data_IF_271309213711
#
_entry.id   IF_271309213711
#
_cell.length_a   1.000
_cell.length_b   1.000
_cell.length_c   1.000
_cell.angle_alpha   90.00
_cell.angle_beta   90.00
_cell.angle_gamma   90.00
#
_symmetry.space_group_name_H-M   'P 1'
#
loop_
_entity.id
_entity.type
_entity.pdbx_description
1 polymer ?
#
# COMPACT_ATOMS: atom_id res chain seq x y z
N UNK A 1 -8.28 6.04 13.19
CA UNK A 1 -7.57 4.91 13.38
C UNK A 1 -6.95 5.50 11.82
N UNK A 2 -5.65 5.20 11.38
CA UNK A 2 -4.86 5.36 10.32
C UNK A 2 -4.59 3.89 10.68
N UNK A 3 -4.67 3.80 9.07
CA UNK A 3 -4.18 2.18 8.24
C UNK A 3 -3.22 2.93 7.45
N UNK A 4 -2.35 2.30 7.41
CA UNK A 4 -1.29 1.59 6.04
C UNK A 4 -2.05 1.08 5.01
N UNK A 5 -1.57 1.54 3.77
CA UNK A 5 -2.23 0.98 2.09
C UNK A 5 -0.84 -0.24 1.86
N UNK A 6 -0.19 -0.23 3.11
CA UNK A 6 0.85 -1.90 2.74
C UNK A 6 0.43 -2.49 3.84
N UNK A 7 0.60 -3.79 3.61
CA UNK A 7 0.44 -4.58 4.93
C UNK A 7 0.38 -6.32 4.30
N UNK A 8 0.77 -7.19 5.49
CA UNK A 8 1.15 -8.27 5.27
C UNK A 8 0.72 -9.44 6.63
N UNK A 9 -0.32 -10.27 6.06
CA UNK A 9 -1.01 -11.38 6.93
C UNK A 9 -0.63 -12.50 6.39
N UNK A 10 -0.90 -13.63 7.34
CA UNK A 10 -0.37 -14.82 6.93
C UNK A 10 -1.36 -15.90 8.21
N UNK A 11 -1.70 -16.75 7.97
CA UNK A 11 -2.80 -18.01 8.70
C UNK A 11 -1.95 -19.57 8.25
N UNK A 12 -2.09 -19.89 8.88
CA UNK A 12 -1.87 -21.55 8.54
C UNK A 12 -2.78 -22.36 9.40
N UNK A 13 -3.54 -23.60 8.75
CA UNK A 13 -4.74 -23.96 9.74
C UNK A 13 -4.49 -25.47 9.07
N UNK A 14 -4.53 -26.19 9.79
CA UNK A 14 -4.12 -28.03 10.18
C UNK A 14 -5.37 -28.64 10.71
N UNK A 15 -6.65 -29.08 10.05
CA UNK A 15 -7.28 -29.70 10.58
C UNK A 15 -7.67 -30.79 9.83
N UNK A 16 -8.34 -31.75 10.05
CA UNK A 16 -8.75 -33.26 9.57
C UNK A 16 -7.63 -33.76 8.62
N UNK A 17 -6.11 -33.84 8.77
CA UNK A 17 -5.50 -33.83 7.93
C UNK A 17 -5.22 -33.15 6.49
N UNK A 18 -5.98 -31.90 6.71
CA UNK A 18 -5.51 -31.01 5.73
C UNK A 18 -5.15 -29.63 5.91
N UNK A 19 -3.98 -29.25 5.24
CA UNK A 19 -3.34 -27.78 5.71
C UNK A 19 -3.76 -26.73 4.63
N UNK A 20 -4.01 -25.46 5.07
CA UNK A 20 -4.37 -24.56 4.56
C UNK A 20 -3.23 -23.22 4.79
N UNK A 21 -2.88 -23.07 3.96
CA UNK A 21 -1.74 -22.11 4.18
C UNK A 21 -2.21 -20.79 3.69
N UNK A 22 -2.50 -19.15 4.46
CA UNK A 22 -3.28 -17.99 3.20
C UNK A 22 -2.09 -16.88 3.36
N UNK A 23 -1.44 -16.17 2.55
CA UNK A 23 -0.69 -15.43 3.06
C UNK A 23 -1.28 -13.97 1.89
N UNK A 24 -1.48 -13.06 2.26
CA UNK A 24 -2.23 -11.71 1.77
C UNK A 24 -1.09 -10.51 1.80
N UNK A 25 -0.89 -9.92 0.64
CA UNK A 25 0.14 -8.65 0.86
C UNK A 25 -0.67 -7.70 0.16
N UNK A 26 -0.17 -6.46 0.26
CA UNK A 26 -0.84 -5.13 -0.18
C UNK A 26 -0.44 -4.74 -0.41
N UNK A 27 -0.26 -3.41 -1.50
CA UNK A 27 0.54 -2.35 -2.03
C UNK A 27 -0.27 -1.00 -2.16
N UNK A 28 0.33 0.14 -2.41
CA UNK A 28 -0.52 1.12 -2.35
C UNK A 28 -1.68 1.30 -4.49
N UNK A 29 -3.08 1.16 -3.85
CA UNK A 29 -3.49 1.27 -5.30
C UNK A 29 -4.34 2.15 -4.65
N UNK A 30 -5.19 2.84 -6.35
CA UNK A 30 -5.99 3.73 -5.73
C UNK A 30 -7.55 3.31 -5.85
N UNK A 31 -7.85 1.62 -6.30
CA UNK A 31 -8.92 0.88 -6.23
C UNK A 31 -8.42 -0.14 -5.36
N UNK A 32 -9.47 -1.09 -4.89
CA UNK A 32 -9.42 -2.55 -4.42
C UNK A 32 -9.09 -3.28 -5.74
N UNK A 33 -7.97 -3.29 -6.09
CA UNK A 33 -7.69 -5.30 -7.12
C UNK A 33 -6.92 -6.19 -6.14
N UNK A 34 -8.15 -7.14 -6.44
CA UNK A 34 -7.92 -8.87 -5.79
C UNK A 34 -7.70 -9.33 -6.51
N UNK A 35 -6.18 -9.71 -6.56
CA UNK A 35 -5.38 -11.35 -7.29
C UNK A 35 -5.55 -12.00 -6.74
N UNK A 36 -6.11 -13.14 -6.90
CA UNK A 36 -6.02 -14.70 -5.82
C UNK A 36 -5.24 -16.07 -6.60
N UNK A 37 -4.30 -16.32 -6.03
CA UNK A 37 -3.65 -17.53 -6.66
C UNK A 37 -3.96 -18.55 -6.06
N UNK A 38 -4.45 -19.61 -6.40
CA UNK A 38 -5.09 -20.95 -5.23
C UNK A 38 -4.88 -21.82 -6.32
N UNK A 39 -4.91 -23.42 -5.68
CA UNK A 39 -4.74 -24.63 -6.49
C UNK A 39 -6.03 -24.70 -7.32
N UNK A 40 -6.02 -25.46 -8.40
CA UNK A 40 -6.94 -25.15 -9.35
C UNK A 40 -8.68 -26.07 -8.26
N UNK A 41 -8.28 -27.11 -7.61
CA UNK A 41 -9.31 -27.62 -6.44
C UNK A 41 -9.88 -26.85 -5.80
N UNK A 42 -9.66 -25.64 -5.78
CA UNK A 42 -9.77 -24.58 -5.11
C UNK A 42 -10.96 -23.34 -5.99
N UNK A 43 -10.79 -23.40 -6.92
CA UNK A 43 -11.00 -22.10 -8.14
C UNK A 43 -12.86 -22.22 -7.71
N UNK A 44 -13.07 -23.19 -7.30
CA UNK A 44 -14.88 -22.67 -7.15
C UNK A 44 -15.37 -21.95 -6.12
N UNK A 45 -14.41 -21.78 -5.07
CA UNK A 45 -14.53 -20.85 -4.07
C UNK A 45 -14.09 -19.38 -4.46
N UNK A 46 -13.53 -19.24 -5.28
CA UNK A 46 -12.88 -17.55 -5.64
C UNK A 46 -13.80 -16.64 -5.54
N UNK A 47 -15.40 -16.55 -5.73
CA UNK A 47 -16.38 -15.57 -5.61
C UNK A 47 -16.18 -15.71 -4.23
N UNK A 48 -16.47 -16.47 -3.59
CA UNK A 48 -17.04 -16.70 -1.65
C UNK A 48 -15.70 -15.83 -0.86
N UNK A 49 -14.57 -15.94 -1.60
CA UNK A 49 -13.44 -15.43 -0.89
C UNK A 49 -13.52 -13.74 -1.14
N UNK A 50 -13.93 -13.59 -2.28
CA UNK A 50 -14.30 -12.03 -2.88
C UNK A 50 -14.75 -11.86 -2.15
N UNK A 51 -16.02 -11.91 -1.73
CA UNK A 51 -16.95 -11.52 -1.07
C UNK A 51 -16.84 -11.55 0.29
N UNK A 52 -15.68 -12.51 1.19
CA UNK A 52 -15.41 -12.29 2.21
C UNK A 52 -14.39 -11.20 2.75
N UNK A 53 -13.74 -10.81 1.47
CA UNK A 53 -12.30 -10.11 1.97
C UNK A 53 -12.98 -8.61 1.96
N UNK A 54 -13.72 -8.44 0.92
CA UNK A 54 -14.96 -7.27 0.83
C UNK A 54 -14.91 -6.26 2.27
N UNK A 55 -15.18 -7.53 3.49
CA UNK A 55 -15.74 -7.13 4.61
C UNK A 55 -14.15 -6.28 5.28
N UNK A 56 -12.94 -6.84 4.99
CA UNK A 56 -11.93 -6.79 5.52
C UNK A 56 -11.09 -4.65 4.74
N UNK A 57 -11.20 -5.28 3.72
CA UNK A 57 -10.34 -4.42 2.90
C UNK A 57 -11.28 -3.80 1.31
N UNK A 58 -11.01 -2.09 2.03
CA UNK A 58 -11.89 -1.33 0.77
C UNK A 58 -11.26 -0.64 -0.32
N UNK A 59 -10.01 -0.71 -0.25
CA UNK A 59 -9.28 -0.10 -1.15
C UNK A 59 -7.24 -0.66 -0.86
N UNK A 60 -7.09 -0.64 -2.16
CA UNK A 60 -5.72 -0.78 -2.26
C UNK A 60 -5.61 -2.37 -3.46
N UNK A 61 -3.88 -3.05 -3.70
CA UNK A 61 -3.97 -3.73 -3.93
C UNK A 61 -3.57 -5.11 -3.56
N UNK A 62 -4.14 -6.15 -3.05
CA UNK A 62 -3.83 -7.10 -2.70
C UNK A 62 -3.57 -8.17 -3.24
N UNK A 63 -2.76 -9.28 -3.46
CA UNK A 63 -2.11 -10.33 -4.05
C UNK A 63 -2.06 -11.36 -2.60
N UNK A 64 -3.32 -12.64 -2.87
CA UNK A 64 -3.53 -13.41 -1.85
C UNK A 64 -2.89 -14.64 -2.59
N UNK A 65 -2.61 -15.58 -2.05
CA UNK A 65 -1.36 -16.80 -1.86
C UNK A 65 -2.41 -17.80 -0.83
N UNK A 66 -3.04 -18.43 -1.59
CA UNK A 66 -3.44 -19.98 -1.08
C UNK A 66 -2.92 -20.98 -1.79
N UNK A 67 -1.79 -21.51 -0.46
CA UNK A 67 -1.60 -23.16 -0.53
C UNK A 67 -2.52 -24.18 0.35
N UNK A 68 -2.55 -25.01 -0.54
CA UNK A 68 -3.34 -26.53 0.09
C UNK A 68 -2.71 -27.92 0.06
N UNK A 69 -2.47 -28.10 1.14
CA UNK A 69 -1.85 -29.47 1.01
C UNK A 69 -3.29 -30.84 2.10
N UNK A 70 -2.95 -31.78 1.65
CA UNK A 70 -3.82 -32.63 1.65
C UNK A 70 -2.87 -34.02 2.10
N UNK A 71 -3.10 -34.47 3.47
CA UNK A 71 -2.21 -35.42 3.69
C UNK A 71 -3.09 -36.60 4.54
N UNK A 72 -4.59 -36.41 3.78
CA UNK A 72 -5.67 -37.87 3.73
C UNK A 72 -4.72 -39.06 3.07
N UNK A 73 -4.65 -39.99 3.85
CA UNK A 73 -4.21 -41.43 2.86
C UNK A 73 -5.80 -41.07 1.80
N UNK A 74 -4.71 -41.13 0.41
CA UNK A 74 -5.12 -41.13 -1.13
C UNK A 74 -6.08 -42.78 -1.03
N UNK A 75 -7.04 -42.55 -0.65
CA UNK A 75 -8.34 -43.92 -0.59
C UNK A 75 -8.60 -43.62 -2.40
N UNK A 76 -6.92 -44.32 -3.68
CA UNK A 76 -7.33 -44.05 -4.96
C UNK A 76 -8.75 -45.25 -4.75
N UNK A 77 -10.02 -45.14 -4.88
CA UNK A 77 -11.04 -46.40 -4.99
C UNK A 77 -11.04 -46.67 -6.66
N UNK A 78 -10.35 -47.96 -6.75
CA UNK A 78 -10.62 -48.46 -8.09
C UNK A 78 -11.83 -48.82 -8.12
N UNK A 79 -12.60 -48.43 -8.90
CA UNK A 79 -13.96 -48.79 -9.84
C UNK A 79 -14.26 -49.42 -11.13
N UNK A 80 -14.35 -51.06 -10.99
CA UNK A 80 -14.96 -52.00 -11.77
C UNK A 80 -15.74 -51.61 -12.29
N UNK A 81 -15.49 -51.75 -13.89
CA UNK A 81 -16.78 -51.13 -14.47
C UNK A 81 -17.27 -52.34 -15.25
N UNK A 82 -18.08 -53.07 -14.68
CA UNK A 82 -18.69 -54.46 -15.32
C UNK A 82 -19.44 -54.52 -16.58
N UNK A 83 -20.19 -53.70 -16.85
CA UNK A 83 -20.99 -53.24 -18.13
C UNK A 83 -20.00 -53.05 -19.35
N UNK A 84 -18.78 -52.36 -19.02
CA UNK A 84 -18.07 -52.18 -20.05
C UNK A 84 -17.29 -53.59 -20.36
N UNK A 85 -17.24 -53.94 -19.11
CA UNK A 85 -15.89 -55.14 -19.07
C UNK A 85 -16.90 -56.35 -19.92
N UNK A 86 -18.21 -56.89 -19.74
CA UNK A 86 -18.94 -57.57 -20.51
C UNK A 86 -19.39 -56.93 -22.07
N UNK A 87 -19.21 -55.75 -22.46
CA UNK A 87 -19.28 -55.78 -23.66
C UNK A 87 -17.99 -56.02 -24.48
N UNK A 88 -16.83 -55.90 -23.94
CA UNK A 88 -15.74 -56.05 -24.49
C UNK A 88 -15.80 -57.67 -24.21
N UNK A 89 -15.70 -58.38 -23.64
CA UNK A 89 -15.98 -59.71 -22.86
C UNK A 89 -16.74 -60.23 -24.74
N UNK A 90 -18.17 -59.61 -24.90
CA UNK A 90 -19.20 -60.24 -25.61
C UNK A 90 -18.33 -59.93 -27.39
N UNK A 91 -17.61 -58.50 -27.80
CA UNK A 91 -17.15 -58.19 -28.87
C UNK A 91 -15.74 -59.40 -28.91
N UNK A 92 -14.55 -59.57 -28.09
CA UNK A 92 -14.03 -60.55 -28.14
C UNK A 92 -14.04 -61.80 -28.86
N UNK A 93 -15.34 -62.09 -27.97
CA UNK A 93 -15.79 -64.10 -28.37
C UNK A 93 -16.22 -63.80 -29.78
N UNK A 94 -17.26 -62.58 -30.10
CA UNK A 94 -17.70 -62.46 -31.63
C UNK A 94 -16.42 -62.70 -32.52
N UNK A 95 -15.39 -61.94 -32.30
CA UNK A 95 -14.11 -61.60 -33.29
C UNK A 95 -13.66 -63.37 -33.48
N UNK A 96 -13.31 -63.94 -32.33
CA UNK A 96 -13.19 -65.04 -32.27
C UNK A 96 -13.32 -66.09 -33.30
N UNK A 97 -14.87 -66.26 -33.04
CA UNK A 97 -15.95 -66.90 -34.03
C UNK A 97 -15.97 -66.21 -35.74
N UNK A 98 -15.85 -65.02 -35.94
CA UNK A 98 -16.14 -64.19 -37.09
C UNK A 98 -14.95 -64.96 -38.24
N UNK A 99 -13.72 -64.97 -37.19
CA UNK A 99 -12.06 -65.20 -37.75
C UNK A 99 -11.63 -66.56 -37.38
N UNK A 100 -12.51 -67.29 -36.98
CA UNK A 100 -11.91 -69.19 -36.68
C UNK A 100 -10.22 -68.93 -35.24
N UNK A 101 -10.45 -67.71 -34.40
CA UNK A 101 -9.35 -67.73 -33.48
C UNK A 101 -9.54 -68.49 -32.50
N UNK A 102 -8.50 -68.44 -31.84
CA UNK A 102 -8.33 -69.06 -30.29
C UNK A 102 -9.37 -68.15 -29.32
N UNK A 103 -10.28 -68.59 -28.50
CA UNK A 103 -10.28 -67.91 -27.35
C UNK A 103 -9.82 -68.04 -26.11
N UNK A 104 -8.44 -66.91 -26.52
CA UNK A 104 -7.50 -66.69 -25.38
C UNK A 104 -7.98 -65.24 -24.35
N UNK A 105 -9.41 -65.18 -24.67
CA UNK A 105 -9.65 -64.32 -23.40
C UNK A 105 -9.67 -64.18 -21.67
N UNK A 106 -8.90 -63.89 -21.17
CA UNK A 106 -8.22 -63.66 -19.81
C UNK A 106 -8.41 -62.47 -19.02
N UNK A 107 -8.68 -62.74 -17.82
CA UNK A 107 -8.85 -61.47 -16.63
C UNK A 107 -7.82 -60.26 -16.96
N UNK A 108 -6.51 -61.02 -16.94
CA UNK A 108 -5.36 -59.95 -17.52
C UNK A 108 -5.14 -59.24 -18.94
N UNK A 109 -6.17 -59.91 -19.38
CA UNK A 109 -6.23 -59.18 -20.83
C UNK A 109 -7.65 -58.07 -21.00
N UNK A 110 -8.53 -58.50 -20.40
CA UNK A 110 -9.77 -57.72 -20.05
C UNK A 110 -9.50 -56.88 -18.97
N UNK A 111 -8.93 -56.93 -18.26
CA UNK A 111 -8.49 -55.72 -17.18
C UNK A 111 -8.10 -54.31 -17.91
N UNK A 112 -7.14 -54.79 -19.01
CA UNK A 112 -6.19 -53.71 -19.45
C UNK A 112 -6.58 -52.78 -20.52
N UNK A 113 -8.10 -53.25 -20.88
CA UNK A 113 -9.37 -52.39 -21.54
C UNK A 113 -9.45 -51.42 -21.14
N UNK A 114 -9.44 -49.97 -21.71
CA UNK A 114 -9.63 -48.71 -20.98
C UNK A 114 -11.08 -48.73 -20.16
N UNK A 115 -11.06 -48.32 -19.64
CA UNK A 115 -12.72 -48.14 -18.97
C UNK A 115 -12.96 -49.22 -18.00
N UNK A 116 -12.29 -50.36 -17.86
CA UNK A 116 -12.93 -51.19 -17.04
C UNK A 116 -12.57 -51.25 -15.72
N UNK A 117 -11.63 -50.56 -15.51
CA UNK A 117 -11.05 -50.06 -14.31
C UNK A 117 -10.74 -49.18 -14.09
N UNK A 118 -11.58 -47.82 -13.67
CA UNK A 118 -11.01 -46.31 -13.33
C UNK A 118 -10.69 -46.27 -11.98
N UNK A 119 -10.22 -45.33 -11.51
CA UNK A 119 -9.64 -44.59 -10.94
C UNK A 119 -10.66 -43.25 -10.17
N UNK A 120 -11.48 -43.78 -9.21
CA UNK A 120 -12.16 -42.70 -8.66
C UNK A 120 -11.31 -41.83 -7.15
N UNK A 121 -11.37 -40.62 -7.62
CA UNK A 121 -10.68 -39.77 -6.59
C UNK A 121 -12.09 -39.82 -5.48
N UNK A 122 -12.02 -39.87 -4.39
CA UNK A 122 -13.53 -39.83 -3.69
C UNK A 122 -14.21 -38.07 -3.67
N UNK A 123 -14.92 -38.08 -3.53
CA UNK A 123 -15.45 -37.14 -3.45
C UNK A 123 -15.43 -36.01 -2.45
N UNK A 124 -14.63 -35.13 -2.42
CA UNK A 124 -13.92 -34.06 -1.51
C UNK A 124 -15.51 -33.17 -1.05
N UNK A 125 -15.34 -33.02 0.12
CA UNK A 125 -16.86 -33.05 0.86
C UNK A 125 -16.32 -31.25 0.46
N UNK A 126 -17.38 -30.41 -0.07
CA UNK A 126 -16.90 -28.91 -0.89
C UNK A 126 -17.32 -28.06 0.70
N UNK A 127 -18.35 -28.80 1.87
CA UNK A 127 -18.75 -27.68 2.94
C UNK A 127 -17.28 -28.15 3.77
N UNK A 128 -16.82 -29.15 4.50
CA UNK A 128 -15.72 -28.85 5.06
C UNK A 128 -14.63 -28.39 4.41
N UNK A 129 -14.10 -28.12 2.94
CA UNK A 129 -13.11 -27.50 2.26
C UNK A 129 -13.38 -26.44 2.61
N UNK A 130 -14.72 -25.87 2.31
CA UNK A 130 -14.94 -23.98 2.97
C UNK A 130 -14.72 -23.46 3.81
N UNK A 131 -14.78 -24.64 5.19
CA UNK A 131 -15.06 -24.16 6.72
C UNK A 131 -13.37 -23.96 6.49
N UNK A 132 -12.36 -25.07 6.75
CA UNK A 132 -11.26 -24.85 6.95
C UNK A 132 -10.40 -23.78 6.17
N UNK A 133 -10.89 -23.42 4.75
CA UNK A 133 -10.28 -22.06 3.68
C UNK A 133 -10.92 -20.75 4.43
N UNK A 134 -12.16 -21.06 5.12
CA UNK A 134 -12.82 -19.52 5.48
C UNK A 134 -12.18 -19.16 6.40
N UNK A 135 -11.68 -19.96 7.63
CA UNK A 135 -11.15 -19.80 8.67
C UNK A 135 -9.44 -19.59 8.64
N UNK A 136 -8.58 -19.61 7.33
CA UNK A 136 -7.27 -19.31 7.18
C UNK A 136 -7.57 -17.78 6.52
N UNK A 137 -8.43 -17.84 5.55
CA UNK A 137 -8.69 -16.59 5.18
C UNK A 137 -8.91 -15.46 5.94
N UNK A 138 -10.15 -15.87 6.90
CA UNK A 138 -10.20 -14.99 8.10
C UNK A 138 -9.24 -14.67 8.66
N UNK A 139 -8.22 -15.48 9.33
CA UNK A 139 -7.13 -15.03 10.13
C UNK A 139 -6.20 -14.45 9.62
N UNK A 140 -5.87 -15.14 8.07
CA UNK A 140 -5.21 -13.85 7.29
C UNK A 140 -5.43 -12.88 7.35
N UNK A 141 -6.49 -12.41 6.96
CA UNK A 141 -7.79 -11.12 6.76
C UNK A 141 -7.17 -10.52 8.45
N UNK A 142 -7.25 -10.84 9.29
CA UNK A 142 -7.10 -10.48 10.76
C UNK A 142 -6.03 -9.72 10.84
N UNK A 143 -4.79 -10.97 10.81
CA UNK A 143 -3.35 -10.69 10.91
C UNK A 143 -3.19 -8.88 9.99
N UNK A 144 -3.55 -9.45 8.72
CA UNK A 144 -3.54 -8.25 7.65
C UNK A 144 -3.67 -7.31 7.83
N UNK A 145 -5.40 -6.78 8.81
CA UNK A 145 -5.66 -5.44 9.42
C UNK A 145 -4.81 -4.82 10.47
N UNK A 146 -4.85 -6.07 10.98
CA UNK A 146 -3.73 -5.63 12.44
C UNK A 146 -2.20 -4.92 12.25
N UNK A 147 -1.67 -5.56 11.00
CA UNK A 147 0.04 -5.39 10.55
C UNK A 147 -0.55 -3.37 9.96
N UNK A 148 -1.28 -3.64 9.34
CA UNK A 148 -1.81 -1.77 8.48
C UNK A 148 -2.47 -0.90 9.65
N UNK A 149 -2.95 -1.68 10.92
CA UNK A 149 -3.13 -0.42 11.62
C UNK A 149 -1.75 -0.11 12.55
N UNK A 150 -0.76 -0.95 12.75
CA UNK A 150 0.72 -0.73 13.98
C UNK A 150 1.15 -0.07 12.72
N UNK A 151 1.55 -0.48 11.62
CA UNK A 151 1.98 0.05 10.02
C UNK A 151 1.74 2.04 11.00
N UNK A 152 0.40 2.20 10.06
CA UNK A 152 -0.25 2.94 10.16
C UNK A 152 0.02 3.83 11.52
N UNK A 153 -0.31 3.49 12.74
CA UNK A 153 0.30 4.45 13.32
C UNK A 153 1.78 4.71 13.53
N UNK A 154 2.51 3.88 13.12
CA UNK A 154 4.45 3.98 13.27
C UNK A 154 4.40 5.50 12.03
N UNK A 155 3.34 4.76 11.15
CA UNK A 155 3.91 6.09 9.77
C UNK A 155 3.62 7.75 10.79
N UNK A 156 2.47 7.54 11.23
CA UNK A 156 1.64 9.04 11.90
C UNK A 156 2.47 9.65 13.18
N UNK A 157 3.20 8.68 13.91
CA UNK A 157 4.14 9.39 14.69
C UNK A 157 5.39 9.92 13.87
N UNK A 158 5.76 8.75 13.41
CA UNK A 158 7.11 9.61 12.15
C UNK A 158 6.88 11.03 11.22
N UNK A 159 5.71 11.03 11.10
CA UNK A 159 4.97 12.77 10.53
C UNK A 159 4.82 12.91 11.20
N UNK A 160 4.21 13.09 12.27
CA UNK A 160 4.31 14.27 13.49
C UNK A 160 6.03 14.46 13.88
N UNK A 161 6.82 13.97 13.86
CA UNK A 161 7.77 14.48 14.55
C UNK A 161 8.43 15.13 13.17
N UNK A 162 8.77 14.57 12.07
CA UNK A 162 8.67 15.66 10.86
C UNK A 162 8.13 16.83 10.66
N UNK A 163 6.49 16.79 10.95
CA UNK A 163 6.04 18.44 10.89
C UNK A 163 6.50 18.92 12.20
N UNK A 164 6.96 18.79 13.70
CA UNK A 164 7.35 19.22 14.54
C UNK A 164 9.22 19.89 13.98
N UNK A 165 10.00 19.12 13.76
CA UNK A 165 11.01 19.49 12.46
C UNK A 165 10.99 20.79 12.06
N UNK A 166 9.63 20.65 11.19
CA UNK A 166 9.61 21.52 10.47
C UNK A 166 9.46 23.20 10.72
N UNK A 167 8.80 23.09 12.20
CA UNK A 167 8.34 24.42 12.63
C UNK A 167 9.68 24.99 13.54
N UNK A 168 10.70 24.19 13.67
CA UNK A 168 12.27 24.79 14.10
C UNK A 168 12.75 25.89 12.89
N UNK A 169 12.60 25.13 11.16
CA UNK A 169 13.35 25.89 10.21
C UNK A 169 11.80 26.99 10.12
N UNK A 170 10.50 26.83 10.26
CA UNK A 170 9.81 28.25 10.53
C UNK A 170 10.18 29.28 11.22
N UNK A 171 10.81 28.66 12.78
CA UNK A 171 10.87 29.75 14.11
C UNK A 171 12.24 29.95 13.55
N UNK A 172 13.21 29.59 12.68
CA UNK A 172 14.49 30.11 12.31
C UNK A 172 13.89 31.65 11.54
N UNK A 173 13.70 30.78 10.26
CA UNK A 173 13.32 32.11 9.38
C UNK A 173 12.59 33.40 10.06
N UNK A 174 11.15 32.83 10.72
CA UNK A 174 10.65 33.93 11.58
C UNK A 174 11.57 35.28 12.59
N UNK A 175 12.31 34.57 12.94
CA UNK A 175 13.43 35.44 14.00
C UNK A 175 14.51 35.80 12.94
N UNK A 176 14.97 35.71 11.73
CA UNK A 176 16.13 36.13 10.67
C UNK A 176 15.24 36.85 10.01
N UNK A 177 14.30 36.77 9.49
CA UNK A 177 13.49 37.86 8.40
C UNK A 177 13.46 39.57 8.79
N UNK A 178 13.31 39.81 10.54
CA UNK A 178 13.49 41.69 10.44
C UNK A 178 14.87 41.99 10.61
N UNK A 179 15.96 40.64 10.99
CA UNK A 179 17.50 40.98 10.94
C UNK A 179 17.99 41.73 9.65
N UNK A 180 17.61 40.73 8.40
CA UNK A 180 17.72 41.13 6.99
C UNK A 180 17.17 42.50 7.22
N UNK A 181 16.23 42.89 7.25
CA UNK A 181 15.71 44.28 6.74
C UNK A 181 17.14 45.45 7.38
N UNK A 182 17.42 45.36 8.38
CA UNK A 182 18.34 46.15 9.55
C UNK A 182 19.42 45.59 9.02
N UNK A 183 20.14 44.99 8.80
CA UNK A 183 21.32 44.55 8.05
C UNK A 183 21.68 45.75 6.20
N UNK A 184 20.58 45.14 5.71
CA UNK A 184 19.99 45.91 4.68
C UNK A 184 20.44 47.37 5.02
N UNK A 185 19.78 48.05 5.56
CA UNK A 185 19.63 49.95 6.01
C UNK A 185 20.72 49.88 6.22
N UNK A 186 21.45 49.25 7.26
CA UNK A 186 22.89 49.55 7.58
C UNK A 186 24.04 49.68 5.98
N UNK A 187 24.14 48.42 5.47
CA UNK A 187 24.77 48.78 4.43
C UNK A 187 24.48 49.59 3.08
N UNK A 188 23.29 49.98 3.23
CA UNK A 188 22.78 50.95 2.06
C UNK A 188 23.44 52.34 2.99
N UNK A 189 23.20 52.44 3.64
CA UNK A 189 23.69 53.77 4.70
C UNK A 189 24.79 54.35 4.39
N UNK A 190 25.87 52.59 4.59
CA UNK A 190 27.11 52.83 4.78
C UNK A 190 27.68 52.87 3.13
N UNK A 191 27.20 52.49 2.07
CA UNK A 191 27.28 52.81 0.70
C UNK A 191 26.69 54.08 0.09
N UNK A 192 26.16 54.67 0.80
CA UNK A 192 25.51 56.10 0.41
C UNK A 192 26.46 56.94 0.89
N UNK A 193 27.28 56.74 2.15
CA UNK A 193 28.18 57.55 3.17
C UNK A 193 29.36 57.48 1.80
N UNK A 194 29.64 56.34 1.81
CA UNK A 194 31.16 56.28 0.39
C UNK A 194 30.78 57.06 -0.33
N UNK A 195 29.55 56.84 -1.14
CA UNK A 195 29.24 57.68 -2.60
C UNK A 195 29.59 59.33 -2.20
N UNK A 196 28.80 59.74 -1.26
CA UNK A 196 28.80 61.40 -0.74
C UNK A 196 29.86 62.31 -0.42
N UNK A 197 30.66 61.58 0.04
CA UNK A 197 31.88 61.93 0.88
C UNK A 197 31.14 62.78 1.98
N UNK A 198 31.62 64.43 2.13
CA UNK A 198 30.91 64.73 3.03
C UNK A 198 29.21 65.49 3.12
N UNK A 199 28.60 65.38 1.55
CA UNK A 199 27.21 65.40 1.69
C UNK A 199 26.27 64.57 2.35
N UNK A 200 25.31 65.41 2.85
CA UNK A 200 24.49 64.89 4.22
C UNK A 200 23.46 63.81 3.43
N UNK A 201 23.44 62.45 4.13
CA UNK A 201 22.40 61.64 3.85
C UNK A 201 21.01 61.90 3.48
N UNK A 202 20.07 62.18 2.74
CA UNK A 202 18.73 62.47 2.59
C UNK A 202 17.93 60.77 3.19
N UNK A 203 17.74 61.17 4.74
CA UNK A 203 17.20 60.08 5.40
C UNK A 203 15.70 59.68 4.85
N UNK A 204 14.95 60.31 4.23
CA UNK A 204 13.28 60.25 3.60
C UNK A 204 13.86 58.80 2.34
N UNK A 205 15.03 59.22 1.57
CA UNK A 205 15.03 58.67 0.74
C UNK A 205 15.50 57.06 1.10
N UNK A 206 16.36 57.44 1.96
CA UNK A 206 16.99 55.95 2.26
C UNK A 206 16.04 54.83 2.93
N UNK A 207 14.73 55.69 3.89
CA UNK A 207 13.44 54.80 4.46
C UNK A 207 12.73 54.76 3.50
N UNK A 208 12.60 55.61 2.31
CA UNK A 208 11.49 54.71 0.91
C UNK A 208 12.37 53.73 0.34
N UNK A 209 13.51 53.40 0.20
CA UNK A 209 14.72 52.19 -0.24
C UNK A 209 14.44 51.10 0.36
N UNK A 210 14.30 51.58 1.88
CA UNK A 210 14.25 50.46 3.06
C UNK A 210 12.81 49.84 2.85
N UNK A 211 12.10 50.50 2.78
CA UNK A 211 10.11 49.94 3.04
C UNK A 211 10.20 49.49 1.74
N UNK A 212 10.96 49.43 0.48
CA UNK A 212 10.90 48.82 -0.85
C UNK A 212 11.05 47.74 -1.07
N UNK A 213 12.29 47.66 0.06
CA UNK A 213 13.19 46.32 -0.01
C UNK A 213 12.35 45.39 1.05
N UNK A 214 11.77 45.77 1.91
CA UNK A 214 11.31 45.17 3.17
C UNK A 214 10.23 44.67 2.62
N UNK A 215 9.36 45.28 1.83
CA UNK A 215 8.05 44.96 1.08
C UNK A 215 8.23 43.25 0.28
N UNK A 216 9.46 43.34 -0.75
CA UNK A 216 9.74 42.52 -1.50
C UNK A 216 10.33 41.43 -0.56
N UNK A 217 11.19 41.62 0.68
CA UNK A 217 11.53 39.99 1.35
C UNK A 217 10.76 39.57 2.32
N UNK A 218 9.47 40.24 2.52
CA UNK A 218 8.62 39.99 3.49
C UNK A 218 7.83 38.39 2.98
N UNK A 219 7.93 37.95 4.28
CA UNK A 219 7.61 36.51 4.13
C UNK A 219 6.32 36.39 5.48
N UNK A 220 5.98 36.86 6.05
CA UNK A 220 5.19 36.97 6.91
C UNK A 220 4.47 35.95 7.18
N UNK A 221 3.50 36.23 5.63
CA UNK A 221 2.03 35.44 5.70
C UNK A 221 2.06 34.71 5.25
N UNK A 222 3.08 33.62 4.52
CA UNK A 222 3.57 32.48 4.05
C UNK A 222 4.06 31.80 5.60
N UNK A 223 4.69 32.68 6.22
CA UNK A 223 5.16 31.69 7.00
C UNK A 223 3.82 31.30 8.39
N UNK A 224 2.99 32.16 8.51
CA UNK A 224 1.67 31.99 9.34
C UNK A 224 0.85 31.00 8.59
N UNK A 225 0.86 31.25 7.35
CA UNK A 225 0.35 29.72 6.06
C UNK A 225 0.94 28.69 6.77
N UNK A 226 1.75 28.50 6.66
CA UNK A 226 2.81 27.17 6.60
C UNK A 226 2.74 26.46 8.31
N UNK A 227 3.21 27.41 9.16
CA UNK A 227 2.00 27.27 10.36
C UNK A 227 1.18 26.70 10.34
N UNK A 228 0.00 27.19 9.80
CA UNK A 228 -1.61 26.72 10.01
C UNK A 228 -2.09 25.54 9.26
N UNK A 229 -0.89 25.23 8.36
CA UNK A 229 -1.23 23.95 7.51
C UNK A 229 -0.48 22.58 8.18
N UNK A 230 0.48 23.01 8.44
CA UNK A 230 1.26 21.83 9.47
C UNK A 230 0.49 21.80 11.17
N UNK A 231 -0.09 22.87 11.27
CA UNK A 231 -1.45 22.71 12.33
C UNK A 231 -2.26 21.51 12.20
N UNK A 232 -3.15 21.74 10.68
CA UNK A 232 -3.71 21.28 10.34
C UNK A 232 -3.81 19.56 9.71
N UNK A 233 -2.10 19.54 9.86
CA UNK A 233 -2.12 18.13 9.03
C UNK A 233 -2.06 17.19 10.51
N UNK A 234 -1.25 17.81 11.47
CA UNK A 234 -1.40 17.73 12.70
C UNK A 234 -2.89 17.02 13.68
N UNK A 235 -3.93 17.99 13.20
CA UNK A 235 -4.72 17.37 13.67
C UNK A 235 -5.88 16.59 12.71
N UNK A 236 -5.24 16.18 11.26
CA UNK A 236 -6.40 15.36 10.22
C UNK A 236 -5.57 14.29 11.13
N UNK A 237 -4.30 14.23 11.10
CA UNK A 237 -3.63 12.90 11.72
C UNK A 237 -4.05 12.11 13.23
N UNK A 238 -4.35 13.47 13.94
CA UNK A 238 -4.77 12.81 15.18
C UNK A 238 -6.47 12.32 14.99
N UNK A 239 -6.83 12.98 14.30
CA UNK A 239 -8.36 12.71 14.19
C UNK A 239 -8.94 10.89 13.23
N UNK A 240 -7.84 10.73 12.21
CA UNK A 240 -7.97 9.66 11.48
C UNK A 240 -9.00 9.34 10.57
N UNK A 241 -9.38 8.72 10.33
CA UNK A 241 -10.03 8.13 9.05
C UNK A 241 -9.47 8.30 7.78
N UNK A 242 -10.36 8.42 6.63
CA UNK A 242 -9.84 8.41 5.36
C UNK A 242 -9.39 10.02 4.92
N UNK A 243 -8.47 10.33 5.13
CA UNK A 243 -7.16 11.79 5.60
C UNK A 243 -6.54 11.65 4.02
N UNK A 244 -6.36 10.54 3.43
CA UNK A 244 -4.50 10.61 2.63
C UNK A 244 -5.33 11.69 1.62
N UNK A 245 -6.51 11.98 1.14
CA UNK A 245 -6.65 13.23 -0.07
C UNK A 245 -6.06 14.55 0.84
N UNK A 246 -7.05 14.81 1.38
CA UNK A 246 -6.97 15.78 2.67
C UNK A 246 -5.97 16.23 2.82
N UNK A 247 -4.64 15.43 3.13
CA UNK A 247 -2.86 15.68 3.74
C UNK A 247 -2.25 16.20 2.43
N UNK A 248 -2.84 15.07 1.28
CA UNK A 248 -2.04 15.70 0.05
C UNK A 248 -2.56 16.72 -0.41
N UNK A 249 -3.07 17.62 -0.37
CA UNK A 249 -3.59 18.60 -0.62
C UNK A 249 -3.20 19.54 0.46
N UNK A 250 -3.27 19.60 1.55
CA UNK A 250 -2.50 20.22 2.11
C UNK A 250 -0.41 20.59 2.40
N UNK A 251 -0.13 19.92 1.97
CA UNK A 251 1.25 19.02 1.71
C UNK A 251 1.81 20.10 0.77
N UNK A 252 0.66 19.87 -0.82
CA UNK A 252 1.23 20.68 -1.90
C UNK A 252 0.55 22.38 -1.50
N UNK A 253 0.05 22.53 -0.64
CA UNK A 253 -0.18 24.06 -0.51
C UNK A 253 1.38 24.26 0.50
N UNK A 254 1.46 23.52 1.42
CA UNK A 254 2.80 23.70 2.63
C UNK A 254 4.09 24.04 1.32
N UNK A 255 4.30 23.19 0.17
CA UNK A 255 4.86 23.33 -1.00
C UNK A 255 5.33 24.81 -1.55
N UNK A 256 3.47 25.33 -1.77
CA UNK A 256 3.75 26.42 -2.52
C UNK A 256 4.20 27.33 -1.54
N UNK A 257 3.81 27.14 0.02
CA UNK A 257 4.85 28.78 0.71
C UNK A 257 5.96 28.61 0.84
N UNK A 258 6.74 27.34 0.80
CA UNK A 258 7.81 27.05 1.06
C UNK A 258 8.75 27.58 -0.70
N UNK A 259 8.24 27.26 -1.69
CA UNK A 259 8.72 28.21 -2.26
C UNK A 259 8.41 29.41 -2.96
N UNK A 260 7.40 30.03 -2.33
CA UNK A 260 6.87 31.83 -2.21
C UNK A 260 8.47 32.02 -1.26
N UNK A 261 8.38 31.89 0.11
CA UNK A 261 9.36 31.82 0.97
C UNK A 261 11.14 31.90 0.40
N UNK A 262 11.00 30.92 -0.34
CA UNK A 262 12.60 30.46 -1.51
C UNK A 262 13.07 31.74 -2.37
N UNK A 263 11.45 32.14 -3.10
CA UNK A 263 11.40 33.08 -4.35
C UNK A 263 11.77 34.41 -3.87
N UNK A 264 11.18 34.89 -2.63
CA UNK A 264 11.34 36.56 -1.68
C UNK A 264 12.61 36.33 -0.88
N UNK A 265 13.14 35.69 -0.73
CA UNK A 265 14.38 35.31 -0.09
C UNK A 265 15.86 35.95 -1.06
N UNK A 266 16.61 36.98 0.01
CA UNK A 266 18.06 37.32 -0.46
C UNK A 266 19.31 36.53 0.51
N UNK A 267 18.71 36.00 1.25
CA UNK A 267 19.20 35.65 2.87
C UNK A 267 19.90 34.33 2.22
N UNK A 268 21.56 33.98 2.64
CA UNK A 268 21.91 32.50 2.36
C UNK A 268 21.19 31.84 2.97
N UNK A 269 21.18 31.89 4.22
CA UNK A 269 20.62 31.35 5.90
C UNK A 269 19.26 30.73 5.79
N UNK A 270 18.62 31.81 4.75
CA UNK A 270 16.78 31.86 4.75
C UNK A 270 17.01 31.08 3.78
N UNK A 271 17.69 30.96 2.66
CA UNK A 271 17.41 30.41 1.50
C UNK A 271 17.46 28.75 1.88
N UNK A 272 18.66 28.38 2.54
CA UNK A 272 19.15 26.88 2.93
C UNK A 272 18.00 26.22 3.93
N UNK A 273 17.62 27.18 4.58
CA UNK A 273 16.20 26.87 5.91
C UNK A 273 15.21 26.13 4.89
N UNK A 274 14.60 26.95 3.85
CA UNK A 274 13.76 27.19 3.15
C UNK A 274 13.86 25.76 2.05
N UNK A 275 14.83 25.63 1.73
CA UNK A 275 15.59 24.24 0.81
C UNK A 275 15.11 22.69 1.41
N UNK A 276 15.86 23.18 2.98
CA UNK A 276 15.29 22.20 3.85
C UNK A 276 13.93 21.72 4.03
N UNK A 277 13.23 22.95 4.32
CA UNK A 277 12.14 22.45 4.85
C UNK A 277 10.89 22.47 3.20
N UNK A 278 11.52 22.81 2.35
CA UNK A 278 10.85 22.03 1.27
C UNK A 278 11.01 20.59 1.09
N UNK A 279 12.10 19.95 0.97
CA UNK A 279 12.80 18.76 1.15
C UNK A 279 12.01 17.86 2.08
N UNK A 280 11.34 18.54 3.53
CA UNK A 280 11.02 17.84 4.21
C UNK A 280 9.56 17.42 4.09
N UNK A 281 8.87 18.71 3.68
CA UNK A 281 7.78 18.83 2.76
C UNK A 281 7.18 17.62 1.74
N UNK A 282 8.36 17.16 0.80
CA UNK A 282 8.17 16.81 0.16
C UNK A 282 8.66 14.64 0.81
N UNK A 283 9.11 14.71 1.56
CA UNK A 283 9.24 13.20 2.34
C UNK A 283 8.17 13.09 3.10
N UNK A 284 7.37 13.95 3.76
CA UNK A 284 6.06 13.99 3.96
C UNK A 284 4.89 13.37 3.68
N UNK A 285 5.19 14.19 1.75
CA UNK A 285 3.95 14.16 1.05
C UNK A 285 4.06 12.57 0.40
N UNK A 286 5.03 11.95 0.09
CA UNK A 286 5.46 11.07 -0.27
C UNK A 286 4.93 9.67 0.95
N UNK A 287 5.21 10.02 2.37
CA UNK A 287 4.52 9.03 3.36
C UNK A 287 2.79 9.17 3.48
N UNK A 288 2.43 10.37 3.14
CA UNK A 288 1.07 10.64 3.17
C UNK A 288 0.32 9.55 2.05
N UNK A 289 1.18 9.14 0.91
CA UNK A 289 0.80 8.42 -0.09
C UNK A 289 0.08 6.94 0.53
N UNK A 290 0.97 6.85 1.38
CA UNK A 290 0.61 5.50 2.11
C UNK A 290 -0.09 5.47 3.46
N UNK A 291 -1.23 6.37 3.24
CA UNK A 291 -1.82 6.23 4.82
C UNK A 291 -3.58 6.51 3.95
N UNK A 292 -4.08 5.31 4.38
CA UNK A 292 -5.70 5.22 4.25
C UNK A 292 -6.78 5.81 5.37
#
# INVERSE_FOLDING_TARGET
MIKSMTGFGRCEISEAERKFTVEMKAVNHRYLDVNIKMPKKLNFFESSIRSLLKKYIERGKVDIFISYEDFTENNVCIKYNKDIAEEYLKYLKQMAQDFSLDDDVRVSTLSRYPEVFTMEEQTIDEEQLWKGLEKAVCGAAEGFVQARITEGENLKNDLIAKLDGMLEHVDFITERSPQIITEYKQKLREKVQELLDDTKIDEARLLTEVTIFADKVCVDEELVRLRSHIGQTKEALQGGGSIGRKLDFIAQEMNREANTILSKTTDLEISGRAIELKTEIEKVREQIQNIE
#
